data_IF_713453690492
#
_entry.id   IF_713453690492
#
_cell.length_a   1.000
_cell.length_b   1.000
_cell.length_c   1.000
_cell.angle_alpha   90.00
_cell.angle_beta   90.00
_cell.angle_gamma   90.00
#
_symmetry.space_group_name_H-M   'P 1'
#
loop_
_entity.id
_entity.type
_entity.pdbx_description
1 polymer ?
#
# COMPACT_ATOMS: atom_id res chain seq x y z
N UNK A 1 24.47 -61.01 69.74
CA UNK A 1 25.16 -61.93 68.36
C UNK A 1 24.22 -61.17 67.63
N UNK A 2 24.56 -60.51 66.40
CA UNK A 2 25.98 -60.79 65.40
C UNK A 2 25.64 -59.35 64.42
N UNK A 3 27.03 -58.48 64.67
CA UNK A 3 27.73 -57.66 64.09
C UNK A 3 27.10 -56.99 62.58
N UNK A 4 28.23 -55.77 62.45
CA UNK A 4 28.10 -54.95 61.70
C UNK A 4 28.84 -55.22 60.28
N UNK A 5 28.66 -55.17 58.96
CA UNK A 5 29.90 -54.76 58.17
C UNK A 5 29.59 -54.56 56.64
N UNK A 6 29.32 -53.74 55.73
CA UNK A 6 30.38 -52.59 54.99
C UNK A 6 30.60 -53.54 53.74
N UNK A 7 30.80 -52.58 52.63
CA UNK A 7 31.52 -52.59 51.36
C UNK A 7 30.37 -53.13 49.77
N UNK A 8 30.79 -52.77 49.08
CA UNK A 8 31.22 -51.69 48.34
C UNK A 8 31.06 -51.57 46.47
N UNK A 9 30.84 -50.83 45.82
CA UNK A 9 31.28 -50.56 44.22
C UNK A 9 30.99 -51.39 43.41
N UNK A 10 30.09 -51.00 42.27
CA UNK A 10 31.18 -50.22 41.43
C UNK A 10 29.72 -49.84 40.40
N UNK A 11 29.63 -48.54 39.69
CA UNK A 11 29.95 -47.36 38.44
C UNK A 11 29.25 -48.49 37.31
N UNK A 12 28.95 -47.03 36.57
CA UNK A 12 29.12 -47.11 34.78
C UNK A 12 27.78 -46.86 34.28
N UNK A 13 27.19 -45.37 34.71
CA UNK A 13 26.91 -44.73 32.61
C UNK A 13 25.27 -44.79 32.94
N UNK A 14 24.74 -44.22 33.07
CA UNK A 14 23.32 -43.59 31.87
C UNK A 14 23.53 -41.88 31.88
N UNK A 15 24.42 -41.50 31.84
CA UNK A 15 24.84 -39.83 31.23
C UNK A 15 25.09 -39.71 29.79
N UNK A 16 23.45 -39.99 28.97
CA UNK A 16 23.66 -40.25 27.51
C UNK A 16 22.71 -39.21 26.90
N UNK A 17 21.70 -38.14 27.45
CA UNK A 17 20.76 -37.81 26.50
C UNK A 17 20.70 -36.11 26.96
N UNK A 18 21.58 -35.82 27.72
CA UNK A 18 22.23 -34.45 27.60
C UNK A 18 23.08 -33.89 27.00
N UNK A 19 24.21 -34.70 26.64
CA UNK A 19 25.16 -34.48 25.57
C UNK A 19 24.91 -34.79 24.14
N UNK A 20 23.50 -35.36 23.69
CA UNK A 20 23.27 -35.23 22.29
C UNK A 20 22.61 -33.97 21.53
N UNK A 21 21.88 -33.59 22.75
CA UNK A 21 21.09 -31.96 22.62
C UNK A 21 22.54 -30.99 22.52
N UNK A 22 23.62 -31.23 23.26
CA UNK A 22 24.82 -29.97 23.28
C UNK A 22 25.25 -30.34 22.17
N UNK A 23 25.62 -31.41 21.77
CA UNK A 23 26.56 -31.55 20.29
C UNK A 23 25.49 -31.26 18.92
N UNK A 24 24.65 -31.18 19.28
CA UNK A 24 23.40 -30.40 17.93
C UNK A 24 23.55 -28.65 17.70
N UNK A 25 23.70 -28.37 19.11
CA UNK A 25 23.54 -27.18 18.97
C UNK A 25 25.54 -26.46 19.10
N UNK A 26 26.20 -26.98 18.89
CA UNK A 26 28.11 -26.81 18.56
C UNK A 26 27.94 -27.06 17.36
N UNK A 27 27.42 -27.93 16.41
CA UNK A 27 27.79 -28.12 15.31
C UNK A 27 27.18 -27.18 14.44
N UNK A 28 26.36 -26.10 14.66
CA UNK A 28 26.43 -25.02 14.01
C UNK A 28 26.86 -23.92 14.18
N UNK A 29 28.19 -23.79 14.84
CA UNK A 29 29.20 -22.97 15.13
C UNK A 29 30.18 -23.24 15.07
N UNK A 30 30.40 -23.26 13.50
CA UNK A 30 32.17 -23.28 13.22
C UNK A 30 32.02 -21.50 12.37
N UNK A 31 33.12 -20.93 12.65
CA UNK A 31 33.08 -19.67 12.22
C UNK A 31 33.51 -19.41 10.91
N UNK A 32 32.85 -19.19 9.89
CA UNK A 32 32.94 -18.41 8.70
C UNK A 32 34.31 -17.03 8.85
N UNK A 33 35.24 -17.37 9.01
CA UNK A 33 35.90 -16.20 8.80
C UNK A 33 36.41 -16.28 7.38
N UNK A 34 35.81 -15.05 6.84
CA UNK A 34 36.28 -14.12 5.54
C UNK A 34 36.83 -14.92 4.55
N UNK A 35 36.17 -15.07 3.00
CA UNK A 35 36.84 -14.85 1.84
C UNK A 35 36.34 -14.05 1.18
N UNK A 36 36.35 -12.58 1.62
CA UNK A 36 36.03 -11.34 0.60
C UNK A 36 36.18 -12.39 -0.80
N UNK A 37 34.89 -12.05 -1.46
CA UNK A 37 35.13 -11.91 -2.63
C UNK A 37 33.59 -11.89 -2.83
N UNK A 38 33.45 -9.92 -3.19
CA UNK A 38 33.18 -9.22 -3.98
C UNK A 38 31.26 -9.62 -4.58
N UNK A 39 30.57 -9.89 -3.60
CA UNK A 39 29.44 -9.60 -3.67
C UNK A 39 29.19 -8.28 -4.05
N UNK A 40 28.80 -7.38 -4.74
CA UNK A 40 28.25 -6.56 -5.00
C UNK A 40 26.91 -6.17 -4.72
N UNK A 41 26.12 -4.93 -4.11
CA UNK A 41 25.25 -5.20 -3.80
C UNK A 41 24.48 -5.13 -5.16
N UNK A 42 22.79 -6.51 -5.35
CA UNK A 42 22.56 -6.43 -5.94
C UNK A 42 21.91 -5.18 -5.98
N UNK A 43 21.61 -4.05 -6.99
CA UNK A 43 21.95 -2.86 -7.13
C UNK A 43 20.25 -3.54 -8.28
N UNK A 44 19.54 -2.81 -7.58
CA UNK A 44 17.93 -3.33 -8.20
C UNK A 44 18.01 -1.77 -9.04
N UNK A 45 18.58 -2.00 -10.44
CA UNK A 45 18.33 -1.27 -11.49
C UNK A 45 16.81 -1.03 -11.71
N UNK A 46 16.33 0.71 -10.99
CA UNK A 46 15.29 0.63 -11.51
C UNK A 46 14.99 0.41 -13.03
N UNK A 47 14.13 -0.32 -13.71
CA UNK A 47 13.90 -0.49 -15.24
C UNK A 47 12.93 0.86 -15.96
N UNK A 48 13.59 2.04 -14.86
CA UNK A 48 12.82 3.25 -15.99
C UNK A 48 14.07 4.39 -16.00
N UNK A 49 15.07 4.25 -16.95
CA UNK A 49 16.16 5.24 -17.79
C UNK A 49 14.88 5.46 -18.82
N UNK A 50 14.17 6.62 -18.64
CA UNK A 50 12.82 6.68 -19.78
C UNK A 50 14.06 8.58 -19.64
N UNK A 51 14.04 9.33 -20.64
CA UNK A 51 14.72 10.26 -21.68
C UNK A 51 13.25 11.62 -21.25
N UNK A 52 13.45 12.05 -20.41
CA UNK A 52 12.51 13.24 -19.30
C UNK A 52 12.20 14.30 -20.54
N UNK A 53 13.25 14.52 -21.54
CA UNK A 53 13.23 15.73 -22.59
C UNK A 53 11.50 14.98 -23.23
N UNK A 54 10.96 14.02 -23.41
CA UNK A 54 9.64 14.27 -24.17
C UNK A 54 8.61 14.36 -23.37
N UNK A 55 8.96 14.90 -21.98
CA UNK A 55 7.14 14.91 -20.93
C UNK A 55 7.52 16.38 -20.37
N UNK A 56 7.87 17.22 -21.52
CA UNK A 56 7.91 18.46 -21.39
C UNK A 56 7.75 19.00 -19.99
N UNK A 57 7.60 20.35 -19.23
CA UNK A 57 6.86 21.55 -18.57
C UNK A 57 5.54 21.83 -18.62
N UNK A 58 4.64 20.96 -17.86
CA UNK A 58 3.31 20.66 -18.24
C UNK A 58 3.03 21.94 -17.25
N UNK A 59 2.55 23.06 -17.51
CA UNK A 59 1.92 23.81 -16.46
C UNK A 59 0.28 23.42 -16.61
N UNK A 60 -0.42 24.39 -15.22
CA UNK A 60 -2.15 24.04 -15.32
C UNK A 60 -2.81 24.53 -16.64
N UNK A 61 -2.27 24.93 -17.76
CA UNK A 61 -2.84 25.37 -18.54
C UNK A 61 -3.64 24.53 -19.90
N UNK A 62 -2.94 23.36 -19.53
CA UNK A 62 -2.79 22.42 -20.52
C UNK A 62 -4.16 21.61 -20.10
N UNK A 63 -4.59 21.77 -19.02
CA UNK A 63 -6.51 21.23 -19.18
C UNK A 63 -7.59 22.22 -19.15
N UNK A 64 -7.14 23.58 -20.02
CA UNK A 64 -8.51 24.21 -20.13
C UNK A 64 -9.17 23.97 -21.71
N UNK A 65 -8.77 23.00 -22.46
CA UNK A 65 -9.08 23.09 -23.96
C UNK A 65 -9.67 22.11 -23.89
N UNK A 66 -10.00 20.52 -23.01
CA UNK A 66 -10.51 19.07 -23.45
C UNK A 66 -12.01 19.75 -23.37
N UNK A 67 -12.52 19.73 -24.50
CA UNK A 67 -14.09 19.32 -25.02
C UNK A 67 -13.80 18.39 -25.51
N UNK A 68 -15.21 17.17 -24.97
CA UNK A 68 -15.72 15.97 -24.67
C UNK A 68 -16.00 16.38 -25.95
N UNK A 69 -15.62 15.67 -26.97
CA UNK A 69 -16.73 15.51 -28.37
C UNK A 69 -17.85 14.53 -28.82
N UNK A 70 -19.31 14.94 -28.28
CA UNK A 70 -19.96 14.24 -28.72
C UNK A 70 -20.90 13.34 -27.52
N UNK A 71 -21.24 14.03 -26.24
CA UNK A 71 -22.08 13.32 -25.30
C UNK A 71 -23.05 12.79 -25.81
N UNK A 72 -23.43 11.53 -26.04
CA UNK A 72 -24.87 11.11 -26.18
C UNK A 72 -25.02 11.16 -24.67
N UNK A 73 -26.44 11.24 -24.47
CA UNK A 73 -27.19 12.25 -23.12
C UNK A 73 -27.47 11.00 -22.49
N UNK A 74 -27.80 9.66 -22.90
CA UNK A 74 -28.11 8.57 -22.03
C UNK A 74 -27.66 7.19 -21.61
N UNK A 75 -26.17 7.31 -21.74
CA UNK A 75 -25.43 6.55 -21.26
C UNK A 75 -23.74 7.03 -21.01
N UNK A 76 -23.54 6.74 -19.74
CA UNK A 76 -22.32 7.57 -19.41
C UNK A 76 -20.98 7.16 -19.75
N UNK A 77 -20.82 6.69 -21.24
CA UNK A 77 -19.93 6.17 -21.99
C UNK A 77 -19.32 7.29 -22.77
N UNK A 78 -17.65 6.73 -23.06
CA UNK A 78 -16.83 7.33 -23.59
C UNK A 78 -15.89 7.00 -24.65
N UNK A 79 -15.77 6.90 -26.03
CA UNK A 79 -15.18 5.87 -26.63
C UNK A 79 -13.37 6.16 -26.86
N UNK A 80 -12.50 5.56 -26.42
CA UNK A 80 -10.82 5.23 -25.67
C UNK A 80 -10.32 5.91 -27.07
N UNK A 81 -10.77 6.28 -28.94
CA UNK A 81 -10.07 6.71 -29.34
C UNK A 81 -9.89 8.44 -29.56
N UNK A 82 -10.39 8.68 -28.48
CA UNK A 82 -10.59 10.34 -28.10
C UNK A 82 -9.37 10.75 -27.07
N UNK A 83 -9.20 9.50 -26.07
CA UNK A 83 -8.46 9.87 -24.79
C UNK A 83 -7.06 9.34 -24.92
N UNK A 84 -6.39 10.43 -24.53
CA UNK A 84 -4.92 10.07 -23.91
C UNK A 84 -4.94 10.16 -22.28
N UNK A 85 -4.64 8.48 -22.10
CA UNK A 85 -4.44 8.30 -20.54
C UNK A 85 -3.24 9.72 -20.15
N UNK A 86 -3.87 10.08 -18.56
CA UNK A 86 -2.85 10.90 -18.00
C UNK A 86 -2.24 10.08 -16.93
N UNK A 87 -2.62 9.18 -16.23
CA UNK A 87 -2.63 8.58 -14.71
C UNK A 87 -2.02 7.28 -14.84
N UNK A 88 -1.97 6.78 -15.86
CA UNK A 88 -1.20 5.25 -16.27
C UNK A 88 0.06 5.36 -15.65
N UNK A 89 0.66 3.80 -15.38
CA UNK A 89 1.78 3.26 -14.58
C UNK A 89 2.66 4.05 -14.92
N UNK A 90 2.77 4.25 -16.46
CA UNK A 90 3.91 4.54 -17.32
C UNK A 90 4.02 6.38 -17.25
N UNK A 91 2.94 6.62 -16.84
CA UNK A 91 2.78 8.44 -16.87
C UNK A 91 3.21 8.61 -14.98
N UNK A 92 2.97 7.96 -13.89
CA UNK A 92 3.03 8.20 -12.71
C UNK A 92 4.33 7.88 -12.78
N UNK A 93 4.81 6.64 -13.17
CA UNK A 93 6.53 6.27 -13.11
C UNK A 93 7.58 7.72 -13.84
N UNK A 94 6.71 8.48 -14.62
CA UNK A 94 7.60 9.20 -15.55
C UNK A 94 7.63 10.85 -14.35
N UNK A 95 6.72 11.15 -13.21
CA UNK A 95 6.52 11.60 -12.31
C UNK A 95 7.72 11.60 -11.33
N UNK A 96 8.40 12.89 -10.83
CA UNK A 96 9.61 12.99 -10.51
C UNK A 96 9.85 12.34 -8.70
N UNK A 97 9.93 10.65 -9.44
CA UNK A 97 9.62 9.28 -8.09
C UNK A 97 10.86 9.36 -6.82
N UNK A 98 12.10 10.61 -7.17
CA UNK A 98 13.19 10.60 -6.08
C UNK A 98 12.64 11.22 -4.78
N UNK A 99 10.88 11.47 -4.39
CA UNK A 99 10.41 11.54 -3.00
C UNK A 99 9.21 9.73 -2.88
N UNK A 100 9.68 9.06 -3.67
CA UNK A 100 8.60 7.74 -3.94
C UNK A 100 8.64 7.05 -2.54
N UNK A 101 8.03 6.27 -1.51
CA UNK A 101 8.10 5.47 -0.27
C UNK A 101 9.38 4.60 -0.66
N UNK A 102 9.21 3.36 -1.64
CA UNK A 102 10.04 2.52 -1.87
C UNK A 102 11.40 3.21 -2.33
N UNK A 103 11.96 4.02 -2.97
CA UNK A 103 12.98 4.64 -3.24
C UNK A 103 13.71 4.97 -1.93
N UNK A 104 13.63 5.88 -1.03
CA UNK A 104 13.76 5.92 0.15
C UNK A 104 13.70 5.17 1.46
N UNK A 105 12.90 4.10 1.44
CA UNK A 105 12.81 3.40 2.69
C UNK A 105 14.37 2.42 2.88
N UNK A 106 14.77 2.24 2.34
CA UNK A 106 16.09 1.75 3.32
C UNK A 106 17.27 2.64 3.46
N UNK A 107 16.96 3.76 3.10
CA UNK A 107 17.93 5.29 3.76
C UNK A 107 17.12 5.43 5.11
N UNK A 108 16.22 5.66 4.95
CA UNK A 108 14.86 5.82 5.96
C UNK A 108 14.97 5.15 6.94
N UNK A 109 15.21 3.87 6.80
CA UNK A 109 15.49 2.73 7.68
C UNK A 109 16.81 2.26 8.60
N UNK A 110 17.89 2.76 7.53
CA UNK A 110 19.10 2.92 8.01
C UNK A 110 20.02 4.51 8.68
N UNK A 111 18.61 5.85 8.48
CA UNK A 111 18.97 6.76 9.41
C UNK A 111 18.52 6.80 10.55
N UNK A 112 17.05 5.29 10.77
CA UNK A 112 16.62 5.15 11.94
C UNK A 112 17.66 4.24 12.79
N UNK A 113 18.42 3.41 12.12
CA UNK A 113 18.44 2.25 12.89
C UNK A 113 18.39 0.65 12.55
N UNK A 114 17.31 0.62 11.86
CA UNK A 114 15.95 -0.88 11.47
C UNK A 114 16.53 -0.89 10.45
N UNK A 115 16.39 -2.33 10.16
CA UNK A 115 16.36 -3.26 9.62
C UNK A 115 15.12 -3.64 8.40
N UNK A 116 15.42 -4.38 7.25
CA UNK A 116 13.89 -4.34 6.62
C UNK A 116 13.45 -5.35 7.04
N UNK A 117 14.14 -6.21 7.62
CA UNK A 117 13.27 -7.56 8.48
C UNK A 117 12.50 -7.13 9.62
N UNK A 118 13.09 -6.27 10.29
CA UNK A 118 12.37 -5.61 11.41
C UNK A 118 11.29 -4.45 11.02
N UNK A 119 10.95 -3.87 10.28
CA UNK A 119 10.54 -3.18 9.45
C UNK A 119 9.25 -3.98 9.14
N UNK A 120 9.22 -4.99 8.40
CA UNK A 120 8.42 -6.26 7.66
C UNK A 120 7.58 -6.90 8.99
N UNK A 121 8.15 -7.10 10.04
CA UNK A 121 7.43 -7.40 11.60
C UNK A 121 6.89 -6.17 11.84
N UNK A 122 6.90 -5.42 11.62
CA UNK A 122 6.09 -4.32 12.50
C UNK A 122 4.87 -3.62 12.00
N UNK A 123 5.26 -3.58 10.39
CA UNK A 123 4.03 -3.02 9.44
C UNK A 123 2.61 -3.56 9.66
N UNK A 124 2.67 -5.21 9.73
CA UNK A 124 0.77 -5.98 9.64
C UNK A 124 0.84 -5.35 11.47
N UNK A 125 1.57 -5.45 12.46
CA UNK A 125 1.05 -4.82 13.57
C UNK A 125 -0.17 -4.02 13.73
N UNK A 126 -1.03 -3.74 14.31
CA UNK A 126 -2.02 -2.60 15.00
C UNK A 126 -1.42 -1.85 16.04
N UNK A 127 -1.48 -0.65 16.06
CA UNK A 127 -1.38 0.49 17.29
C UNK A 127 -2.32 -0.31 18.14
N UNK A 128 -1.74 -0.62 19.48
CA UNK A 128 -2.31 -0.86 20.40
C UNK A 128 -3.40 0.18 21.66
N UNK A 129 -4.69 -0.12 21.49
CA UNK A 129 -5.56 0.99 22.49
C UNK A 129 -5.35 1.32 23.83
N UNK A 130 -4.42 -0.88 24.22
CA UNK A 130 -4.32 -0.93 25.78
C UNK A 130 -2.83 -1.55 25.57
N UNK A 131 -2.00 -0.93 26.54
CA UNK A 131 -0.34 -1.35 26.81
C UNK A 131 -0.46 -2.26 27.77
N UNK A 132 -1.52 -2.51 28.56
CA UNK A 132 -1.56 -3.54 29.93
C UNK A 132 -1.64 -4.72 29.06
N UNK A 133 -2.45 -5.26 28.23
CA UNK A 133 -2.89 -6.59 27.42
C UNK A 133 -2.95 -6.55 25.90
N UNK A 134 -1.44 -6.67 25.69
CA UNK A 134 -1.16 -6.45 24.41
C UNK A 134 -1.13 -8.26 23.76
N UNK A 135 -1.80 -8.15 22.33
CA UNK A 135 -2.09 -9.12 21.62
C UNK A 135 -0.72 -9.39 20.85
N UNK A 136 -0.47 -10.79 20.08
CA UNK A 136 1.08 -10.59 19.19
C UNK A 136 0.46 -9.92 17.97
N UNK A 137 -0.59 -9.40 17.81
CA UNK A 137 -1.08 -8.59 16.59
C UNK A 137 -1.07 -7.20 16.84
N UNK A 138 -0.53 -6.43 17.92
CA UNK A 138 -0.21 -5.32 18.35
C UNK A 138 0.76 -4.91 18.78
N UNK A 139 0.90 -3.41 18.60
CA UNK A 139 2.19 -2.95 18.94
C UNK A 139 2.35 -2.39 20.05
N UNK A 140 3.39 -2.86 21.06
CA UNK A 140 3.75 -2.20 22.40
C UNK A 140 4.54 -0.51 21.83
N UNK A 141 4.44 0.59 22.99
CA UNK A 141 5.18 1.47 22.57
C UNK A 141 6.45 2.10 21.91
N UNK A 142 7.27 1.28 22.65
CA UNK A 142 8.35 1.31 21.57
C UNK A 142 8.24 0.97 20.36
N UNK A 143 7.55 -0.06 19.74
CA UNK A 143 7.21 -0.79 18.32
C UNK A 143 6.69 0.41 17.47
N UNK A 144 5.75 1.02 18.35
CA UNK A 144 4.88 2.56 18.12
C UNK A 144 5.84 3.56 17.67
N UNK A 145 6.52 3.81 18.57
CA UNK A 145 7.56 4.96 18.24
C UNK A 145 8.07 4.88 17.17
N UNK A 146 9.07 3.77 17.09
CA UNK A 146 9.45 3.29 16.00
C UNK A 146 9.60 3.20 15.14
N UNK A 147 8.35 3.32 14.41
CA UNK A 147 7.48 3.10 13.27
C UNK A 147 7.24 4.42 12.73
N UNK A 148 6.36 5.17 13.79
CA UNK A 148 6.32 6.88 13.81
C UNK A 148 7.58 7.66 13.43
N UNK A 149 8.72 6.88 13.90
CA UNK A 149 10.32 8.12 13.18
C UNK A 149 10.21 7.48 11.81
N UNK A 150 10.00 6.34 11.04
CA UNK A 150 10.13 5.87 9.73
C UNK A 150 9.21 6.95 9.13
N UNK A 151 8.04 6.90 9.73
CA UNK A 151 6.93 7.56 8.69
C UNK A 151 7.41 9.30 8.86
N UNK A 152 7.57 10.07 9.70
CA UNK A 152 7.92 11.13 10.05
C UNK A 152 8.61 11.72 8.86
N UNK A 153 9.71 10.47 7.98
CA UNK A 153 10.07 11.57 6.86
C UNK A 153 9.50 11.09 5.92
N UNK A 154 8.16 10.93 5.99
CA UNK A 154 7.18 11.08 4.36
C UNK A 154 6.82 12.21 4.24
N UNK A 155 7.65 12.81 3.56
CA UNK A 155 7.03 14.35 2.94
C UNK A 155 5.77 14.89 2.66
N UNK A 156 4.87 14.76 3.57
CA UNK A 156 3.60 15.30 3.44
C UNK A 156 3.46 16.36 2.71
N UNK A 157 4.63 17.37 2.78
CA UNK A 157 4.55 18.83 2.34
C UNK A 157 4.97 19.00 0.64
N UNK A 158 5.59 17.40 0.66
CA UNK A 158 5.59 17.83 -1.16
C UNK A 158 4.75 16.83 -2.37
N UNK A 159 3.33 16.92 -1.24
CA UNK A 159 1.81 16.62 -2.10
C UNK A 159 1.80 18.12 -2.93
N UNK A 160 1.63 18.12 -3.80
CA UNK A 160 1.01 19.32 -4.37
C UNK A 160 -0.37 19.32 -5.76
N UNK A 161 -0.48 19.83 -5.97
CA UNK A 161 -1.85 19.90 -7.16
C UNK A 161 -1.46 18.73 -8.64
N UNK A 162 0.01 18.57 -8.41
CA UNK A 162 0.28 17.76 -9.59
C UNK A 162 0.71 15.99 -8.91
N UNK A 163 0.44 15.99 -7.94
CA UNK A 163 0.99 14.66 -7.36
C UNK A 163 -0.08 13.79 -7.21
N UNK A 164 -0.35 13.09 -8.15
CA UNK A 164 -1.45 11.77 -8.54
C UNK A 164 -1.74 10.73 -7.23
N UNK A 165 -2.93 10.81 -6.87
CA UNK A 165 -3.04 10.24 -5.52
C UNK A 165 -3.82 8.80 -5.70
N UNK A 166 -3.92 8.37 -5.40
CA UNK A 166 -4.44 6.47 -6.09
C UNK A 166 -5.56 6.42 -4.90
N UNK A 167 -7.02 5.57 -4.81
CA UNK A 167 -7.49 4.31 -4.04
C UNK A 167 -7.50 3.45 -4.63
N UNK A 168 -7.50 2.12 -4.18
CA UNK A 168 -8.36 0.77 -4.82
C UNK A 168 -9.69 0.78 -4.08
N UNK A 169 -10.69 0.87 -5.41
CA UNK A 169 -11.82 0.86 -4.86
C UNK A 169 -12.74 -0.90 -5.69
N UNK A 170 -13.76 -1.37 -5.36
CA UNK A 170 -14.47 -2.12 -5.48
C UNK A 170 -15.18 -1.78 -6.53
N UNK A 171 -15.54 -3.21 -7.47
CA UNK A 171 -16.90 -3.17 -8.63
C UNK A 171 -17.93 -2.42 -7.87
N UNK A 172 -18.43 -2.66 -7.52
CA UNK A 172 -19.74 -1.82 -7.19
C UNK A 172 -19.51 -0.63 -7.29
N UNK A 173 -18.22 0.03 -6.43
CA UNK A 173 -17.88 1.59 -6.32
C UNK A 173 -17.64 2.01 -7.24
N UNK A 174 -16.73 1.73 -8.15
CA UNK A 174 -16.55 1.88 -9.93
C UNK A 174 -17.94 1.96 -10.80
N UNK A 175 -19.09 1.15 -10.14
CA UNK A 175 -20.34 0.80 -11.14
C UNK A 175 -20.93 2.21 -10.83
N UNK A 176 -20.97 2.28 -9.30
CA UNK A 176 -21.52 3.42 -8.66
C UNK A 176 -21.10 4.82 -9.43
N UNK A 177 -19.56 5.10 -9.24
CA UNK A 177 -19.19 6.37 -10.04
C UNK A 177 -19.44 6.63 -11.15
N UNK A 178 -19.81 5.73 -12.15
CA UNK A 178 -19.77 5.85 -13.30
C UNK A 178 -21.21 5.56 -13.92
N UNK A 179 -22.43 5.17 -13.07
CA UNK A 179 -23.80 5.17 -13.59
C UNK A 179 -24.38 6.62 -13.14
N UNK A 180 -25.55 6.70 -13.61
CA UNK A 180 -26.44 7.65 -13.49
C UNK A 180 -26.57 7.89 -12.64
N UNK A 181 -27.31 9.29 -11.68
CA UNK A 181 -27.73 9.42 -10.50
C UNK A 181 -26.59 8.32 -9.75
N UNK A 182 -25.43 8.41 -10.12
CA UNK A 182 -24.29 7.84 -9.27
C UNK A 182 -23.71 8.66 -8.40
N UNK A 183 -22.77 8.44 -7.58
CA UNK A 183 -21.79 9.07 -6.45
C UNK A 183 -21.32 10.41 -7.40
N UNK A 184 -21.25 11.52 -6.70
CA UNK A 184 -20.38 12.57 -6.63
C UNK A 184 -18.81 12.15 -6.86
N UNK A 185 -18.54 13.43 -8.26
CA UNK A 185 -16.70 13.24 -7.77
C UNK A 185 -15.70 13.39 -6.96
N UNK A 186 -16.18 12.60 -5.61
CA UNK A 186 -15.81 12.90 -4.79
C UNK A 186 -14.79 12.08 -4.37
N UNK A 187 -13.80 11.79 -3.04
CA UNK A 187 -12.95 10.86 -2.58
C UNK A 187 -12.78 11.51 -0.67
N UNK A 188 -12.90 10.02 -0.62
CA UNK A 188 -12.58 10.11 1.21
C UNK A 188 -12.19 9.25 1.88
N UNK A 189 -11.68 8.97 3.30
CA UNK A 189 -11.14 7.75 4.03
C UNK A 189 -9.55 7.47 3.54
N UNK A 190 -8.89 6.72 3.30
CA UNK A 190 -7.74 6.17 2.72
C UNK A 190 -7.47 6.43 1.58
N UNK A 191 -6.27 7.48 1.40
CA UNK A 191 -5.68 7.29 -0.23
C UNK A 191 -3.75 6.81 0.00
N UNK A 192 -3.42 7.08 -0.80
CA UNK A 192 -2.04 6.83 -1.28
C UNK A 192 -1.36 8.09 -2.26
N UNK A 193 0.15 8.62 -1.87
CA UNK A 193 0.83 8.83 -3.48
C UNK A 193 0.43 7.73 -4.54
N UNK A 194 0.21 7.61 -5.44
CA UNK A 194 0.09 6.60 -6.83
C UNK A 194 1.65 6.02 -6.75
N UNK A 195 2.87 7.23 -6.68
CA UNK A 195 4.06 6.91 -6.50
C UNK A 195 4.42 5.98 -5.15
N UNK A 196 4.03 5.87 -4.56
CA UNK A 196 4.61 5.38 -3.12
C UNK A 196 3.99 3.90 -3.45
N UNK A 197 3.14 3.41 -4.15
CA UNK A 197 2.47 2.16 -4.35
C UNK A 197 2.98 1.45 -5.72
N UNK A 198 3.80 1.89 -6.28
CA UNK A 198 4.16 1.61 -7.96
C UNK A 198 5.06 0.20 -8.16
N UNK A 199 5.41 -0.87 -6.70
CA UNK A 199 5.68 -2.24 -6.74
C UNK A 199 4.89 -2.71 -6.84
N UNK A 200 3.37 -2.15 -6.52
CA UNK A 200 2.18 -2.97 -6.44
C UNK A 200 1.20 -3.44 -7.91
N UNK A 201 1.65 -4.37 -8.33
CA UNK A 201 1.87 -4.89 -10.03
C UNK A 201 0.21 -5.57 -10.11
N UNK A 202 -0.14 -6.71 -9.32
CA UNK A 202 -1.09 -7.73 -9.78
C UNK A 202 -2.07 -7.57 -8.30
N UNK A 203 -3.33 -7.96 -9.38
CA UNK A 203 -4.68 -8.19 -8.08
C UNK A 203 -4.12 -8.52 -6.80
N UNK A 204 -3.20 -9.63 -6.47
CA UNK A 204 -2.45 -10.57 -5.39
C UNK A 204 -1.47 -8.95 -4.82
N UNK A 205 -0.74 -8.68 -5.37
CA UNK A 205 0.06 -7.57 -4.62
C UNK A 205 -1.08 -5.88 -3.80
N UNK A 206 -1.80 -5.89 -5.18
CA UNK A 206 -2.42 -4.78 -4.03
C UNK A 206 -3.73 -5.70 -3.11
N UNK A 207 -4.26 -6.78 -3.24
CA UNK A 207 -4.95 -6.95 -1.80
C UNK A 207 -3.97 -7.46 -0.63
N UNK A 208 -2.78 -7.64 -0.56
CA UNK A 208 -1.67 -7.99 -0.03
C UNK A 208 -1.24 -7.43 0.96
N UNK A 209 -0.71 -5.99 -0.64
CA UNK A 209 0.11 -5.13 0.45
C UNK A 209 -0.77 -4.16 0.84
N UNK A 210 -2.05 -3.77 0.29
CA UNK A 210 -3.14 -2.90 1.23
C UNK A 210 -3.79 -3.62 2.25
N UNK A 211 -3.32 -4.90 3.06
CA UNK A 211 -4.04 -5.24 3.91
C UNK A 211 -5.40 -6.04 3.37
N UNK A 212 -5.92 -5.69 2.60
CA UNK A 212 -7.50 -5.73 1.99
C UNK A 212 -7.97 -7.01 2.40
N UNK A 213 -7.02 -8.32 2.58
CA UNK A 213 -7.27 -9.65 3.51
C UNK A 213 -7.77 -9.62 4.33
N UNK A 214 -9.06 -9.33 5.01
CA UNK A 214 -9.96 -9.05 5.90
C UNK A 214 -11.31 -9.29 6.12
N UNK A 215 -11.76 -9.84 7.09
CA UNK A 215 -13.29 -10.71 6.75
C UNK A 215 -14.09 -9.39 6.63
N UNK A 216 -15.21 -10.11 5.45
CA UNK A 216 -15.84 -9.04 5.10
C UNK A 216 -15.52 -8.23 3.71
N UNK A 217 -14.35 -8.38 3.37
CA UNK A 217 -13.28 -7.81 2.48
C UNK A 217 -14.35 -8.15 0.81
N UNK A 218 -14.43 -7.10 -0.33
CA UNK A 218 -15.07 -7.35 -1.10
C UNK A 218 -14.13 -7.92 -2.24
N UNK A 219 -13.13 -7.72 -1.69
CA UNK A 219 -12.01 -8.54 -2.64
C UNK A 219 -11.70 -9.74 -2.69
N UNK A 220 -12.46 -10.32 -1.99
CA UNK A 220 -12.51 -12.13 -1.68
C UNK A 220 -13.88 -12.62 -2.48
N UNK A 221 -13.85 -13.21 -3.06
CA UNK A 221 -14.93 -14.53 -3.14
C UNK A 221 -14.57 -15.60 -1.50
N UNK A 222 -15.98 -15.37 -1.49
CA UNK A 222 -16.52 -16.05 -0.12
C UNK A 222 -15.35 -16.31 1.48
N UNK A 223 -16.09 -15.69 2.08
CA UNK A 223 -15.33 -15.63 3.51
C UNK A 223 -14.88 -17.35 4.04
N UNK A 224 -14.74 -18.30 3.36
CA UNK A 224 -14.20 -19.20 3.76
C UNK A 224 -12.93 -20.00 2.91
N UNK A 225 -12.71 -19.31 1.61
CA UNK A 225 -12.25 -19.90 0.87
C UNK A 225 -10.80 -18.73 0.38
N UNK A 226 -11.07 -17.61 0.69
CA UNK A 226 -9.82 -16.80 0.29
C UNK A 226 -9.51 -16.31 -0.81
N UNK A 227 -10.61 -16.44 -1.58
CA UNK A 227 -10.54 -16.80 -3.29
C UNK A 227 -10.12 -15.31 -3.45
N UNK A 228 -9.37 -14.58 -4.05
CA UNK A 228 -8.92 -13.47 -4.79
C UNK A 228 -9.95 -13.11 -5.82
N UNK A 229 -10.66 -11.87 -5.91
CA UNK A 229 -11.45 -11.51 -6.97
C UNK A 229 -9.96 -11.42 -8.49
N UNK A 230 -10.93 -11.76 -9.56
CA UNK A 230 -9.86 -11.52 -10.69
C UNK A 230 -9.45 -10.35 -11.39
N UNK A 231 -10.43 -9.34 -10.46
CA UNK A 231 -10.01 -8.03 -11.00
C UNK A 231 -10.23 -6.74 -10.16
N UNK A 232 -9.52 -5.91 -9.92
CA UNK A 232 -9.64 -4.74 -8.84
C UNK A 232 -9.74 -3.62 -9.80
N UNK A 233 -9.92 -2.00 -9.40
CA UNK A 233 -10.55 -1.53 -9.93
C UNK A 233 -9.91 -0.11 -8.94
N UNK A 234 -8.98 0.81 -9.57
CA UNK A 234 -7.53 1.69 -9.26
C UNK A 234 -8.38 3.20 -9.45
N UNK A 235 -8.75 3.74 -8.69
CA UNK A 235 -9.02 5.40 -9.31
C UNK A 235 -7.74 6.26 -9.28
N UNK A 236 -7.08 6.93 -9.83
CA UNK A 236 -6.17 7.47 -10.09
C UNK A 236 -6.42 9.19 -9.85
N UNK A 237 -6.02 10.27 -8.80
CA UNK A 237 -6.90 11.35 -9.45
C UNK A 237 -5.81 12.48 -8.63
N UNK A 238 -6.66 14.13 -9.12
CA UNK A 238 -5.72 15.23 -8.26
C UNK A 238 -6.46 15.46 -7.62
N UNK A 239 -5.50 16.71 -6.76
CA UNK A 239 -6.54 17.21 -5.33
C UNK A 239 -6.32 18.74 -5.84
N UNK A 240 -6.98 19.64 -5.27
CA UNK A 240 -6.87 21.23 -5.29
C UNK A 240 -5.72 21.55 -4.17
N UNK A 241 -5.35 22.67 -4.17
CA UNK A 241 -4.67 23.20 -3.04
C UNK A 241 -5.11 22.76 -1.52
N UNK A 242 -6.23 23.44 -1.74
CA UNK A 242 -7.46 23.45 -0.74
C UNK A 242 -7.70 22.00 0.32
N UNK A 243 -8.06 21.05 -0.75
CA UNK A 243 -7.51 19.37 -0.29
C UNK A 243 -6.73 19.07 0.17
N UNK A 244 -5.42 19.35 -0.11
CA UNK A 244 -4.12 18.46 -0.14
C UNK A 244 -3.54 19.58 1.32
N UNK A 245 -4.07 21.26 1.44
CA UNK A 245 -3.89 21.33 2.61
C UNK A 245 -4.38 20.56 4.29
N UNK A 246 -5.23 19.65 3.56
CA UNK A 246 -6.52 19.53 4.61
C UNK A 246 -6.53 17.78 5.00
N UNK A 247 -5.14 17.03 4.12
CA UNK A 247 -4.44 16.27 4.14
C UNK A 247 -3.07 15.53 5.68
N UNK A 248 -3.67 14.64 5.87
CA UNK A 248 -2.69 14.17 7.07
C UNK A 248 -2.48 12.51 6.72
N UNK A 249 -1.49 11.89 7.54
CA UNK A 249 -1.08 10.79 7.91
C UNK A 249 -2.03 10.28 8.85
N UNK A 250 -3.31 9.62 8.85
CA UNK A 250 -4.28 8.71 10.74
C UNK A 250 -3.20 8.08 10.78
N UNK A 251 -2.95 8.33 12.48
CA UNK A 251 -2.55 7.73 13.23
C UNK A 251 -3.23 8.40 14.82
N UNK A 252 -4.30 8.70 15.05
CA UNK A 252 -4.76 9.22 16.26
C UNK A 252 -5.19 8.30 16.59
N UNK A 253 -5.67 8.16 18.16
CA UNK A 253 -6.60 7.12 19.00
C UNK A 253 -8.14 7.59 18.31
N UNK A 254 -8.26 8.96 18.71
CA UNK A 254 -9.82 8.69 17.35
C UNK A 254 -9.62 7.84 15.62
N UNK A 255 -8.56 8.23 15.40
CA UNK A 255 -8.56 7.01 13.75
C UNK A 255 -8.77 5.91 14.31
N UNK A 256 -8.19 5.38 15.12
CA UNK A 256 -8.44 3.56 15.65
C UNK A 256 -9.23 3.71 16.16
N UNK A 257 -10.07 4.42 16.81
CA UNK A 257 -11.57 3.86 17.19
C UNK A 257 -12.17 3.78 16.36
N UNK A 258 -12.80 5.20 15.44
CA UNK A 258 -13.67 5.02 14.21
C UNK A 258 -12.85 3.96 13.05
N UNK A 259 -12.31 3.52 12.95
CA UNK A 259 -11.85 2.89 11.94
C UNK A 259 -11.23 1.59 11.64
N UNK A 260 -12.07 0.13 11.75
CA UNK A 260 -11.56 -1.27 11.74
C UNK A 260 -10.77 -1.60 10.60
N UNK A 261 -10.61 -2.75 10.60
CA UNK A 261 -10.02 -3.28 9.46
C UNK A 261 -10.10 -2.77 8.12
N UNK A 262 -9.25 -2.67 7.40
CA UNK A 262 -7.90 -3.25 7.39
C UNK A 262 -6.69 -1.82 7.81
N UNK A 263 -7.22 -0.57 8.46
CA UNK A 263 -6.74 0.65 9.22
C UNK A 263 -5.69 -0.39 10.56
N UNK A 264 -3.81 0.21 10.71
CA UNK A 264 -3.97 -0.40 10.96
C UNK A 264 -2.67 0.32 12.46
N UNK A 265 -3.27 2.07 12.58
CA UNK A 265 -3.02 2.88 13.61
C UNK A 265 -1.72 3.68 13.57
N UNK A 266 -0.71 3.31 12.48
CA UNK A 266 0.33 3.55 12.64
C UNK A 266 0.70 4.67 11.45
N UNK A 267 -0.46 4.78 9.94
CA UNK A 267 0.05 5.67 8.89
C UNK A 267 0.85 4.41 8.01
N UNK A 268 0.50 3.31 7.67
CA UNK A 268 0.88 2.62 6.53
C UNK A 268 0.28 1.43 6.56
N UNK A 269 -0.23 1.03 5.09
CA UNK A 269 -1.21 0.09 5.11
C UNK A 269 -0.39 -1.20 5.50
N UNK A 270 -1.10 -2.17 5.96
CA UNK A 270 -0.23 -3.27 6.91
C UNK A 270 0.56 -4.67 5.90
N UNK A 271 0.37 -4.23 4.71
CA UNK A 271 0.94 -5.10 4.07
C UNK A 271 0.58 -6.61 4.11
N UNK A 272 1.17 -7.53 3.75
CA UNK A 272 0.61 -9.24 3.86
C UNK A 272 1.23 -10.16 3.37
N UNK A 273 1.34 -11.10 3.89
CA UNK A 273 1.72 -12.94 3.11
C UNK A 273 0.85 -13.09 2.40
N UNK A 274 1.28 -13.38 0.87
CA UNK A 274 0.24 -14.04 -0.16
C UNK A 274 0.59 -15.65 0.10
N UNK A 275 -0.42 -16.13 -0.48
CA UNK A 275 -0.32 -17.70 -0.26
C UNK A 275 0.73 -18.08 -0.75
N UNK A 276 1.74 -17.60 -1.70
CA UNK A 276 3.01 -18.46 -1.75
C UNK A 276 4.05 -18.00 -0.14
N UNK A 277 3.85 -17.92 0.32
CA UNK A 277 4.27 -17.37 1.49
C UNK A 277 5.26 -15.63 1.40
N UNK A 278 5.39 -15.01 0.51
CA UNK A 278 5.68 -13.76 0.27
C UNK A 278 5.37 -12.63 0.66
N UNK A 279 6.07 -11.84 1.70
CA UNK A 279 5.00 -10.78 1.75
C UNK A 279 5.42 -9.63 0.97
N UNK A 280 4.01 -8.89 1.36
CA UNK A 280 3.95 -7.84 0.17
C UNK A 280 3.76 -6.96 0.90
N UNK A 281 5.30 -5.72 0.63
CA UNK A 281 4.90 -4.74 1.88
C UNK A 281 3.84 -3.77 1.35
N UNK A 282 3.20 -3.30 2.05
CA UNK A 282 2.20 -1.81 1.97
C UNK A 282 3.34 -0.61 1.48
N UNK A 283 2.13 0.13 2.13
CA UNK A 283 2.62 1.90 1.33
C UNK A 283 2.12 2.73 2.80
N UNK A 284 2.55 4.58 2.59
CA UNK A 284 2.19 5.27 3.36
C UNK A 284 0.35 5.68 3.13
N UNK A 285 -0.44 5.84 4.03
CA UNK A 285 -1.65 6.13 4.16
C UNK A 285 -1.85 7.57 4.29
N UNK A 286 -2.58 8.25 3.38
CA UNK A 286 -3.24 9.77 3.95
C UNK A 286 -4.96 9.51 4.23
N UNK A 287 -5.37 10.65 4.76
CA UNK A 287 -6.65 10.88 4.79
C UNK A 287 -7.27 12.27 5.15
N UNK A 288 -8.38 12.89 4.97
CA UNK A 288 -8.72 14.07 5.14
C UNK A 288 -8.85 14.54 6.74
N UNK A 289 -8.73 15.49 6.91
CA UNK A 289 -8.11 16.09 8.74
C UNK A 289 -9.66 15.70 9.62
N UNK A 290 -10.85 15.89 8.69
CA UNK A 290 -12.33 15.41 10.00
C UNK A 290 -12.94 14.36 9.14
N UNK A 291 -12.27 13.34 8.17
CA UNK A 291 -13.55 12.33 7.75
C UNK A 291 -13.96 12.76 6.45
N UNK A 292 -13.74 14.02 6.21
CA UNK A 292 -14.93 14.21 4.66
C UNK A 292 -14.31 13.80 3.47
N UNK A 293 -14.41 14.61 2.39
CA UNK A 293 -14.19 14.36 1.26
C UNK A 293 -13.90 15.38 0.73
N UNK A 294 -13.00 15.27 -0.88
CA UNK A 294 -12.59 15.88 -1.08
C UNK A 294 -12.96 15.86 -2.66
N UNK A 295 -13.21 17.04 -3.63
CA UNK A 295 -13.48 17.16 -5.21
C UNK A 295 -12.31 16.47 -5.29
N UNK A 296 -12.06 16.13 -6.55
CA UNK A 296 -11.59 15.67 -7.59
C UNK A 296 -11.05 16.72 -8.51
N UNK A 297 -9.77 17.05 -8.97
CA UNK A 297 -9.35 18.05 -10.08
C UNK A 297 -9.37 17.20 -10.89
N UNK A 298 -9.07 16.14 -11.16
CA UNK A 298 -9.10 15.57 -12.61
C UNK A 298 -8.58 13.55 -11.75
N UNK A 299 -9.68 12.87 -13.20
CA UNK A 299 -9.50 11.61 -12.35
C UNK A 299 -10.06 10.46 -13.10
N UNK A 300 -9.06 9.37 -13.07
CA UNK A 300 -8.98 8.10 -13.87
C UNK A 300 -9.15 6.92 -13.39
N UNK A 301 -10.09 5.82 -13.59
CA UNK A 301 -10.17 4.73 -12.88
C UNK A 301 -9.55 3.87 -14.24
N UNK A 302 -8.94 2.90 -13.30
CA UNK A 302 -8.05 1.48 -13.75
C UNK A 302 -8.66 0.35 -13.99
N UNK A 303 -8.82 -0.42 -14.39
CA UNK A 303 -9.16 -1.94 -14.23
C UNK A 303 -8.06 -2.83 -14.04
N UNK A 304 -7.78 -3.22 -13.60
CA UNK A 304 -6.45 -4.00 -13.33
C UNK A 304 -6.93 -5.64 -13.28
N UNK A 305 -6.22 -6.50 -14.00
CA UNK A 305 -6.45 -8.27 -13.90
C UNK A 305 -5.75 -8.78 -13.39
N UNK A 306 -5.97 -10.17 -12.93
CA UNK A 306 -5.40 -11.25 -12.23
C UNK A 306 -3.52 -11.06 -12.42
N UNK A 307 -3.41 -10.83 -14.07
CA UNK A 307 -2.03 -10.59 -14.28
C UNK A 307 -0.98 -9.60 -14.50
N UNK A 308 -2.03 -8.33 -13.85
CA UNK A 308 -1.30 -7.09 -13.45
C UNK A 308 -1.48 -6.18 -15.10
N UNK A 309 -2.34 -6.09 -15.93
CA UNK A 309 -2.96 -5.97 -17.49
C UNK A 309 -3.58 -4.47 -16.80
N UNK A 310 -3.26 -3.64 -16.56
CA UNK A 310 -4.12 -2.40 -16.93
C UNK A 310 -4.83 -1.81 -18.06
N UNK A 311 -5.99 -1.74 -17.66
CA UNK A 311 -7.57 -0.96 -19.02
C UNK A 311 -7.84 0.26 -18.42
N UNK A 312 -7.47 1.28 -19.10
CA UNK A 312 -8.70 2.55 -18.52
C UNK A 312 -10.24 2.36 -18.58
N UNK A 313 -10.93 2.61 -17.69
CA UNK A 313 -12.21 2.45 -17.66
C UNK A 313 -13.07 2.73 -17.36
N UNK A 314 -12.28 4.16 -16.79
CA UNK A 314 -13.23 5.44 -16.55
C UNK A 314 -12.48 6.94 -16.55
N UNK A 315 -13.42 8.06 -16.35
CA UNK A 315 -12.78 9.06 -16.52
C UNK A 315 -13.41 10.13 -16.50
N UNK A 316 -13.13 11.37 -15.63
CA UNK A 316 -13.74 12.40 -14.80
C UNK A 316 -13.65 13.57 -15.92
N UNK A 317 -15.06 13.31 -16.46
CA UNK A 317 -15.07 14.83 -17.54
C UNK A 317 -16.05 15.70 -16.32
N UNK A 318 -16.07 17.23 -17.32
CA UNK A 318 -16.81 18.13 -16.59
C UNK A 318 -17.91 18.17 -17.66
N UNK A 319 -19.27 18.30 -17.04
CA UNK A 319 -20.18 18.70 -18.11
C UNK A 319 -21.97 19.44 -17.63
N UNK A 320 -22.52 20.12 -18.35
CA UNK A 320 -23.15 20.67 -17.58
C UNK A 320 -24.47 20.26 -17.02
N UNK A 321 -24.89 20.54 -16.09
CA UNK A 321 -26.63 20.05 -15.70
C UNK A 321 -27.61 20.44 -16.58
N UNK A 322 -28.99 19.94 -16.43
CA UNK A 322 -29.97 20.25 -16.25
C UNK A 322 -30.19 21.85 -16.02
N UNK A 323 -29.69 22.23 -14.81
CA UNK A 323 -29.55 23.84 -14.07
C UNK A 323 -28.46 24.82 -15.31
N UNK A 324 -27.73 24.63 -15.95
CA UNK A 324 -26.64 25.01 -16.54
C UNK A 324 -25.12 25.39 -15.64
N UNK A 325 -25.39 24.48 -15.08
CA UNK A 325 -23.99 24.66 -13.64
C UNK A 325 -23.28 23.22 -14.39
N UNK A 326 -21.69 23.96 -14.43
CA UNK A 326 -20.37 22.99 -14.70
C UNK A 326 -19.97 21.92 -13.58
N UNK A 327 -20.53 20.62 -13.39
CA UNK A 327 -20.44 19.24 -12.49
C UNK A 327 -19.07 18.44 -13.29
N UNK A 328 -18.84 17.92 -12.14
CA UNK A 328 -17.60 17.01 -12.78
C UNK A 328 -18.10 15.05 -12.00
N UNK A 329 -18.39 14.29 -13.64
CA UNK A 329 -18.81 13.41 -13.67
C UNK A 329 -17.75 12.15 -14.29
N UNK A 330 -18.20 11.35 -13.46
CA UNK A 330 -17.12 10.03 -14.30
C UNK A 330 -17.85 9.19 -15.64
N UNK A 331 -17.51 9.28 -16.51
CA UNK A 331 -17.94 8.28 -17.72
C UNK A 331 -17.37 7.05 -17.89
N UNK A 332 -17.99 5.68 -18.08
CA UNK A 332 -17.42 4.77 -18.57
C UNK A 332 -16.53 4.80 -20.19
N UNK A 333 -15.51 4.11 -20.07
CA UNK A 333 -14.89 4.30 -21.35
C UNK A 333 -14.80 2.86 -22.40
N UNK A 334 -15.40 2.90 -22.77
CA UNK A 334 -16.18 1.72 -24.01
C UNK A 334 -14.61 2.09 -25.40
N UNK A 335 -14.44 0.86 -26.23
CA UNK A 335 -13.87 0.50 -27.56
C UNK A 335 -14.67 0.63 -28.06
#
# INVERSE_FOLDING_TARGET
MTTINFRQRNSIRHFSSLYMVLALMLAFVIPARMAARDSYPVQMLSPYSLNLSDYGNGSAEKYKGWKAASVTTDNREISIGKIKPLFGKAAIAAQNVSNAFMENLLRWLAEEGISMERFVELVPKRRAEDLTNLKLTEMNKEEFDLITRIRNHIPVSDITERTVMQKVIPKNAFENYTKTGGWDARVGGFMSRACDLMHLRTVEDYCYGLALNYSGSPYFNEELTKVIVDEIYVMRYTLDNGAIRKLRIPNTADDLQNNPEPFKGHGYTGGGINPEGKYILGGPEFVPEKGGFFEMTAAEIYRIDKNGNETLVGVLVAETNDAGETINVFKKVVK
#
